data_IF_795726763690
#
_entry.id   IF_795726763690
#
_cell.length_a   1.000
_cell.length_b   1.000
_cell.length_c   1.000
_cell.angle_alpha   90.00
_cell.angle_beta   90.00
_cell.angle_gamma   90.00
#
_symmetry.space_group_name_H-M   'P 1'
#
loop_
_entity.id
_entity.type
_entity.pdbx_description
1 polymer ?
#
# COMPACT_ATOMS: atom_id res chain seq x y z
N UNK A 1 -19.22 -16.69 38.42
CA UNK A 1 -19.79 -18.48 38.32
C UNK A 1 -19.77 -18.10 36.53
N UNK A 2 -18.99 -18.92 35.98
CA UNK A 2 -19.09 -19.12 34.56
C UNK A 2 -20.21 -19.53 33.52
N UNK A 3 -21.10 -19.10 32.59
CA UNK A 3 -22.15 -19.40 31.68
C UNK A 3 -21.36 -19.00 30.48
N UNK A 4 -21.79 -19.85 29.45
CA UNK A 4 -21.15 -20.14 27.85
C UNK A 4 -21.83 -19.20 26.94
N UNK A 5 -21.39 -19.27 25.68
CA UNK A 5 -21.55 -18.40 24.81
C UNK A 5 -22.95 -18.59 24.33
N UNK A 6 -24.11 -17.82 23.62
CA UNK A 6 -24.87 -17.77 22.92
C UNK A 6 -23.96 -17.81 21.50
N UNK A 7 -25.24 -19.03 20.93
CA UNK A 7 -25.15 -18.71 18.98
C UNK A 7 -25.26 -17.01 18.47
N UNK A 8 -24.79 -16.84 17.60
CA UNK A 8 -25.14 -15.59 16.64
C UNK A 8 -25.64 -16.90 15.35
N UNK A 9 -26.56 -16.42 15.04
CA UNK A 9 -27.37 -17.28 13.94
C UNK A 9 -27.17 -16.62 11.95
N UNK A 10 -27.58 -17.60 11.58
CA UNK A 10 -27.27 -17.43 10.22
C UNK A 10 -27.84 -16.08 9.97
N UNK A 11 -27.38 -15.21 8.51
CA UNK A 11 -28.09 -14.18 7.72
C UNK A 11 -27.23 -13.11 7.43
N UNK A 12 -26.79 -13.99 5.81
CA UNK A 12 -26.15 -13.10 5.02
C UNK A 12 -25.87 -13.62 3.89
N UNK A 13 -26.81 -13.64 2.81
CA UNK A 13 -27.41 -14.11 1.44
C UNK A 13 -25.93 -14.33 0.82
N UNK A 14 -25.82 -14.96 0.09
CA UNK A 14 -25.03 -16.02 -0.86
C UNK A 14 -25.50 -15.03 -1.93
N UNK A 15 -24.58 -14.03 -2.28
CA UNK A 15 -23.63 -13.69 -3.34
C UNK A 15 -22.46 -13.58 -4.16
N UNK A 16 -21.97 -14.95 -3.75
CA UNK A 16 -20.29 -15.18 -4.26
C UNK A 16 -20.25 -15.52 -5.62
N UNK A 17 -20.46 -14.92 -6.82
CA UNK A 17 -19.98 -15.20 -7.57
C UNK A 17 -18.67 -15.97 -7.99
N UNK A 18 -19.00 -17.55 -7.48
CA UNK A 18 -17.52 -18.31 -7.94
C UNK A 18 -17.26 -18.03 -9.41
N UNK A 19 -16.40 -17.63 -10.13
CA UNK A 19 -16.07 -17.47 -11.10
C UNK A 19 -14.99 -18.77 -11.04
N UNK A 20 -15.39 -19.68 -11.88
CA UNK A 20 -14.82 -21.04 -12.32
C UNK A 20 -13.86 -20.79 -13.30
N UNK A 21 -12.88 -21.70 -12.52
CA UNK A 21 -11.68 -21.49 -13.48
C UNK A 21 -11.77 -22.09 -14.39
N UNK A 22 -11.25 -21.95 -15.82
CA UNK A 22 -10.56 -22.43 -17.04
C UNK A 22 -9.26 -21.94 -17.58
N UNK A 23 -8.53 -22.53 -17.32
CA UNK A 23 -7.11 -22.86 -17.67
C UNK A 23 -6.72 -22.36 -18.93
N UNK A 24 -6.30 -21.18 -19.46
CA UNK A 24 -5.56 -21.48 -20.24
C UNK A 24 -4.55 -19.43 -20.15
N UNK A 25 -2.89 -19.46 -20.27
CA UNK A 25 -2.18 -18.38 -20.48
C UNK A 25 -2.48 -17.20 -20.20
N UNK A 26 -2.60 -16.28 -19.44
CA UNK A 26 -2.15 -14.87 -19.53
C UNK A 26 -1.07 -14.49 -18.92
N UNK A 27 -0.03 -14.39 -19.27
CA UNK A 27 1.13 -14.23 -18.45
C UNK A 27 1.06 -12.37 -18.42
N UNK A 28 0.43 -11.65 -17.35
CA UNK A 28 0.48 -10.88 -17.64
C UNK A 28 1.68 -9.86 -17.53
N UNK A 29 2.34 -9.92 -17.97
CA UNK A 29 3.17 -8.66 -18.87
C UNK A 29 2.79 -7.54 -18.94
N UNK A 30 2.61 -6.40 -18.25
CA UNK A 30 2.61 -5.12 -18.87
C UNK A 30 3.58 -4.45 -20.06
N UNK A 31 3.34 -4.23 -21.04
CA UNK A 31 4.67 -3.74 -21.69
C UNK A 31 3.89 -1.88 -21.24
N UNK A 32 4.42 -1.41 -20.57
CA UNK A 32 4.10 -0.01 -19.99
C UNK A 32 3.88 0.99 -21.11
N UNK A 33 5.16 1.17 -22.66
CA UNK A 33 4.63 1.07 -23.50
C UNK A 33 3.95 0.73 -24.65
N UNK A 34 2.74 1.37 -25.16
CA UNK A 34 2.10 0.54 -26.28
C UNK A 34 2.71 1.09 -27.44
N UNK A 35 2.48 0.60 -28.44
CA UNK A 35 3.33 0.73 -29.66
C UNK A 35 2.64 1.56 -30.65
N UNK A 36 2.36 2.77 -30.08
CA UNK A 36 1.94 4.33 -30.73
C UNK A 36 3.57 5.04 -31.72
N UNK A 37 3.06 5.91 -32.33
CA UNK A 37 4.10 7.00 -32.82
C UNK A 37 5.41 7.20 -32.11
N UNK A 38 5.31 6.99 -30.98
CA UNK A 38 5.90 7.44 -30.08
C UNK A 38 7.24 6.25 -29.14
N UNK A 39 7.42 4.60 -30.13
CA UNK A 39 7.90 4.00 -29.36
C UNK A 39 9.05 4.09 -28.94
N UNK A 40 9.66 4.24 -27.92
CA UNK A 40 11.27 3.76 -27.53
C UNK A 40 11.84 3.02 -27.80
N UNK A 41 12.80 2.72 -28.80
CA UNK A 41 13.73 1.40 -28.89
C UNK A 41 14.03 0.53 -27.67
N UNK A 42 14.41 1.14 -26.27
CA UNK A 42 14.62 0.58 -24.73
C UNK A 42 12.68 0.30 -24.17
N UNK A 43 13.23 -0.84 -24.11
CA UNK A 43 11.44 -1.04 -23.27
C UNK A 43 12.18 -2.08 -22.18
N UNK A 44 11.66 -1.96 -20.71
CA UNK A 44 11.78 -2.95 -19.84
C UNK A 44 10.48 -3.72 -19.67
N UNK A 45 10.41 -4.78 -19.97
CA UNK A 45 9.15 -5.86 -19.58
C UNK A 45 8.92 -6.27 -18.19
N UNK A 46 7.98 -6.11 -17.74
CA UNK A 46 7.88 -6.26 -16.14
C UNK A 46 6.76 -7.40 -15.80
N UNK A 47 7.65 -8.50 -15.35
CA UNK A 47 6.35 -9.86 -15.22
C UNK A 47 5.73 -9.60 -13.74
N UNK A 48 4.85 -9.69 -13.66
CA UNK A 48 4.01 -9.02 -12.23
C UNK A 48 3.53 -10.88 -11.95
N UNK A 49 3.97 -12.04 -12.47
CA UNK A 49 3.53 -13.12 -12.03
C UNK A 49 5.06 -13.75 -11.09
N UNK A 50 6.12 -12.89 -12.02
CA UNK A 50 7.24 -13.18 -10.90
C UNK A 50 7.15 -12.45 -9.46
N UNK A 51 6.64 -11.01 -9.79
CA UNK A 51 6.50 -9.99 -8.30
C UNK A 51 5.40 -11.00 -7.23
N UNK A 52 4.28 -11.55 -7.49
CA UNK A 52 3.52 -12.25 -7.15
C UNK A 52 3.68 -13.78 -6.51
N UNK A 53 4.59 -14.23 -6.91
CA UNK A 53 5.58 -15.32 -6.55
C UNK A 53 6.83 -14.96 -5.60
N UNK A 54 7.47 -13.92 -5.97
CA UNK A 54 8.56 -13.44 -4.82
C UNK A 54 7.61 -13.32 -3.35
N UNK A 55 6.27 -12.45 -3.21
CA UNK A 55 5.66 -12.22 -2.51
C UNK A 55 5.23 -13.37 -1.67
N UNK A 56 4.28 -14.64 -2.60
CA UNK A 56 3.85 -15.52 -1.39
C UNK A 56 5.18 -16.33 -0.64
N UNK A 57 6.53 -16.38 -1.23
CA UNK A 57 7.59 -17.16 -0.97
C UNK A 57 8.05 -16.36 0.56
N UNK A 58 7.79 -14.88 0.24
CA UNK A 58 8.62 -14.50 1.56
C UNK A 58 7.19 -14.24 2.33
N UNK A 59 6.11 -14.44 2.33
CA UNK A 59 5.26 -14.59 3.49
C UNK A 59 4.98 -16.23 3.95
N UNK A 60 5.55 -16.80 3.09
CA UNK A 60 6.40 -18.30 3.72
C UNK A 60 7.60 -18.36 4.66
N UNK A 61 8.38 -17.46 4.35
CA UNK A 61 9.40 -17.01 5.18
C UNK A 61 9.42 -16.49 6.34
N UNK A 62 8.19 -15.76 6.36
CA UNK A 62 7.49 -14.79 7.37
C UNK A 62 6.37 -15.05 8.41
N UNK A 63 5.83 -16.36 8.53
CA UNK A 63 4.59 -16.71 8.86
C UNK A 63 4.23 -15.56 9.88
N UNK A 64 3.01 -14.93 10.06
CA UNK A 64 2.46 -14.25 10.90
C UNK A 64 2.90 -12.65 10.48
N UNK A 65 3.41 -12.59 9.95
CA UNK A 65 4.00 -11.23 9.79
C UNK A 65 3.17 -10.78 8.71
N UNK A 66 2.47 -9.40 8.81
CA UNK A 66 1.92 -8.63 7.93
C UNK A 66 3.05 -8.11 6.44
N UNK A 67 2.85 -8.21 5.59
CA UNK A 67 3.38 -7.87 4.40
C UNK A 67 3.26 -6.55 3.71
N UNK A 68 4.40 -5.78 3.83
CA UNK A 68 4.68 -4.42 3.19
C UNK A 68 5.34 -4.31 1.80
N UNK A 69 4.48 -3.94 0.82
CA UNK A 69 5.53 -4.16 -0.36
C UNK A 69 5.64 -2.51 -0.83
N UNK A 70 6.96 -2.64 -0.79
CA UNK A 70 7.59 -1.06 -1.09
C UNK A 70 7.31 -0.63 -2.95
N UNK A 71 6.64 0.14 -3.23
CA UNK A 71 6.60 0.45 -4.40
C UNK A 71 7.14 1.77 -4.72
N UNK A 72 8.23 2.58 -3.78
CA UNK A 72 9.06 4.00 -4.17
C UNK A 72 9.64 4.30 -5.34
N UNK A 73 9.80 5.12 -5.90
CA UNK A 73 10.57 5.32 -7.08
C UNK A 73 9.71 4.62 -8.22
N UNK A 74 8.33 4.66 -8.89
CA UNK A 74 7.62 3.81 -9.86
C UNK A 74 7.53 2.26 -9.46
N UNK A 75 7.54 1.67 -8.04
CA UNK A 75 8.18 0.35 -7.80
C UNK A 75 9.40 0.09 -8.21
N UNK A 76 10.38 0.96 -8.12
CA UNK A 76 11.62 0.70 -8.68
C UNK A 76 11.90 0.47 -9.92
N UNK A 77 11.38 1.68 -11.21
CA UNK A 77 10.95 1.70 -12.11
C UNK A 77 9.91 -0.09 -12.83
N UNK A 78 8.80 -0.47 -12.47
CA UNK A 78 8.52 -1.74 -12.58
C UNK A 78 7.18 -1.03 -12.20
N UNK A 79 6.65 -0.05 -12.77
CA UNK A 79 5.24 0.76 -12.89
C UNK A 79 4.68 0.09 -11.95
N UNK A 80 4.25 1.42 -10.73
CA UNK A 80 3.86 1.53 -9.64
C UNK A 80 2.68 1.13 -9.49
N UNK A 81 1.90 1.47 -10.36
CA UNK A 81 0.28 1.06 -10.22
C UNK A 81 0.05 -0.71 -10.72
N UNK A 82 0.43 -1.49 -11.63
CA UNK A 82 0.76 -2.46 -12.07
C UNK A 82 1.17 -3.35 -10.55
N UNK A 83 2.13 -2.86 -10.08
CA UNK A 83 2.80 -3.67 -9.18
C UNK A 83 1.93 -3.88 -8.10
N UNK A 84 1.34 -2.63 -7.57
CA UNK A 84 0.67 -2.12 -6.78
C UNK A 84 -1.25 -3.05 -6.48
N UNK A 85 -1.43 -3.11 -7.56
CA UNK A 85 -2.47 -4.28 -7.97
C UNK A 85 -2.17 -5.48 -7.34
N UNK A 86 -0.47 -6.05 -8.46
CA UNK A 86 -0.56 -7.38 -8.12
C UNK A 86 -0.04 -7.87 -6.65
N UNK A 87 0.56 -6.79 -6.19
CA UNK A 87 0.45 -6.91 -4.50
C UNK A 87 -0.70 -6.94 -3.92
N UNK A 88 -1.87 -6.64 -3.78
CA UNK A 88 -2.96 -6.42 -3.41
C UNK A 88 -3.71 -7.80 -3.68
N UNK A 89 -3.60 -8.55 -4.72
CA UNK A 89 -3.79 -9.51 -5.14
C UNK A 89 -3.67 -10.70 -4.22
N UNK A 90 -1.97 -10.69 -4.31
CA UNK A 90 -1.70 -11.44 -3.60
C UNK A 90 -1.44 -11.20 -2.01
N UNK A 91 -2.41 -10.56 -1.68
CA UNK A 91 -2.62 -10.46 -0.15
C UNK A 91 -1.60 -9.61 0.37
N UNK A 92 -1.23 -8.49 0.30
CA UNK A 92 -0.31 -7.74 0.74
C UNK A 92 -1.11 -6.63 1.20
N UNK A 93 -0.94 -6.18 2.81
CA UNK A 93 -1.91 -5.31 3.90
C UNK A 93 -1.34 -4.30 3.49
N UNK A 94 0.03 -3.87 3.01
CA UNK A 94 0.65 -2.49 3.16
C UNK A 94 1.73 -2.49 1.83
N UNK A 95 1.14 -0.94 0.94
CA UNK A 95 2.11 -0.31 0.47
C UNK A 95 2.70 0.34 0.94
N UNK A 96 4.15 0.71 0.63
CA UNK A 96 5.16 1.44 1.20
C UNK A 96 5.71 2.50 0.26
N UNK A 97 5.91 4.05 0.17
CA UNK A 97 6.56 4.29 -0.81
C UNK A 97 7.55 5.44 0.39
N UNK A 98 8.00 6.13 -0.36
CA UNK A 98 9.29 7.09 0.00
C UNK A 98 8.47 8.15 0.10
N UNK A 99 7.43 9.17 -0.37
CA UNK A 99 7.44 10.55 -0.01
C UNK A 99 5.87 10.71 0.07
N UNK A 100 5.11 11.54 1.02
CA UNK A 100 3.87 11.55 0.65
C UNK A 100 3.27 12.16 -0.87
N UNK A 101 3.68 12.41 -1.28
CA UNK A 101 2.55 12.72 -2.49
C UNK A 101 2.91 11.64 -3.42
N UNK A 102 4.39 11.17 -3.40
CA UNK A 102 4.16 9.49 -4.14
C UNK A 102 2.91 8.79 -3.34
N UNK A 103 2.62 8.71 -1.65
CA UNK A 103 1.62 8.38 -1.35
C UNK A 103 0.16 8.62 -1.72
N UNK A 104 -0.02 9.75 -2.14
CA UNK A 104 -0.88 10.40 -2.50
C UNK A 104 -1.52 10.01 -4.07
N UNK A 105 -0.28 10.57 -4.98
CA UNK A 105 -0.85 9.80 -6.27
C UNK A 105 -1.47 8.53 -6.39
N UNK A 106 -0.79 7.76 -5.16
CA UNK A 106 -0.64 6.19 -5.34
C UNK A 106 -2.29 5.57 -4.85
N UNK A 107 -2.91 6.90 -3.81
CA UNK A 107 -4.06 6.66 -3.39
C UNK A 107 -5.21 7.04 -4.33
N UNK A 108 -4.93 7.95 -5.02
CA UNK A 108 -5.66 8.46 -5.83
C UNK A 108 -5.83 6.97 -7.30
N UNK A 109 -4.96 6.64 -7.93
CA UNK A 109 -4.59 5.79 -9.09
C UNK A 109 -5.49 4.43 -8.29
N UNK A 110 -5.49 4.12 -6.91
CA UNK A 110 -5.53 3.04 -6.32
C UNK A 110 -7.20 3.13 -6.34
N UNK A 111 -8.30 4.85 -6.16
CA UNK A 111 -9.26 5.09 -5.90
C UNK A 111 -10.27 4.95 -7.33
N UNK A 112 -9.41 5.56 -8.46
CA UNK A 112 -9.47 5.49 -9.75
C UNK A 112 -9.38 4.24 -10.21
N UNK A 113 -9.10 3.03 -9.36
CA UNK A 113 -8.97 1.84 -10.22
C UNK A 113 -9.97 0.83 -9.03
N UNK A 114 -10.94 1.36 -8.80
CA UNK A 114 -12.20 1.33 -7.71
C UNK A 114 -11.69 0.33 -6.74
N UNK A 115 -10.48 0.34 -5.96
CA UNK A 115 -9.44 -0.39 -5.13
C UNK A 115 -10.49 0.32 -3.68
N UNK A 116 -11.22 -0.60 -2.69
CA UNK A 116 -11.29 0.07 -1.92
C UNK A 116 -10.25 0.14 -0.77
N UNK A 117 -10.48 0.95 0.10
CA UNK A 117 -9.55 2.04 1.23
C UNK A 117 -9.18 0.74 1.90
N UNK A 118 -9.85 -0.20 2.46
CA UNK A 118 -9.88 -1.02 3.70
C UNK A 118 -8.61 -2.25 2.86
N UNK A 119 -8.67 -2.75 1.85
CA UNK A 119 -8.36 -3.50 0.45
C UNK A 119 -6.75 -3.53 1.36
N UNK A 120 -6.33 -2.00 1.16
CA UNK A 120 -5.06 -1.91 1.52
C UNK A 120 -4.42 -0.55 2.28
N UNK A 121 -3.28 -0.35 3.32
CA UNK A 121 -2.97 0.42 3.76
C UNK A 121 -1.47 1.07 3.06
N UNK A 122 -1.77 2.09 3.15
CA UNK A 122 -0.55 3.28 2.43
C UNK A 122 0.05 3.70 3.27
N UNK A 123 1.42 3.70 3.07
CA UNK A 123 2.29 3.97 4.29
C UNK A 123 3.77 4.92 3.45
N UNK A 124 4.09 6.33 4.15
CA UNK A 124 4.39 7.06 3.48
C UNK A 124 6.00 7.59 4.76
N UNK A 125 7.08 7.31 3.85
CA UNK A 125 8.27 7.36 5.07
C UNK A 125 8.60 8.63 5.13
N UNK A 126 8.48 9.89 3.92
CA UNK A 126 8.83 10.79 4.00
C UNK A 126 7.89 11.81 4.15
N UNK A 127 8.10 13.21 4.68
CA UNK A 127 7.16 14.24 4.61
C UNK A 127 8.32 15.43 4.22
N UNK A 128 7.57 16.29 3.09
CA UNK A 128 8.58 17.62 2.68
C UNK A 128 8.36 18.48 4.04
N UNK A 129 9.02 19.86 4.30
CA UNK A 129 8.89 20.68 5.08
C UNK A 129 7.51 21.80 4.91
N UNK A 130 6.75 21.97 5.55
CA UNK A 130 5.75 22.75 5.10
C UNK A 130 4.15 21.95 4.81
N UNK A 131 4.27 20.20 4.65
CA UNK A 131 3.12 20.04 3.77
C UNK A 131 2.13 20.40 4.64
N UNK A 132 0.66 20.25 4.15
CA UNK A 132 -0.77 20.75 4.64
C UNK A 132 -1.00 19.06 5.11
N UNK A 133 -0.88 18.55 6.29
CA UNK A 133 -1.03 17.41 7.11
C UNK A 133 -2.61 16.95 6.87
N UNK A 134 -3.15 18.03 6.29
CA UNK A 134 -5.00 17.50 6.30
C UNK A 134 -5.32 16.29 5.14
N UNK A 135 -4.39 16.55 3.87
CA UNK A 135 -4.34 16.07 2.64
C UNK A 135 -4.37 14.32 2.95
N UNK A 136 -2.92 14.07 3.40
CA UNK A 136 -2.94 12.88 4.25
C UNK A 136 -3.47 11.83 4.80
N UNK A 137 -4.20 12.87 5.95
CA UNK A 137 -5.38 12.23 6.33
C UNK A 137 -6.47 12.29 6.21
N UNK A 138 -6.78 12.72 5.01
CA UNK A 138 -7.63 12.59 4.81
C UNK A 138 -7.78 11.60 3.19
N UNK A 139 -6.88 11.01 2.80
CA UNK A 139 -6.23 10.28 2.36
C UNK A 139 -6.30 8.67 3.16
N UNK A 140 -6.21 8.94 4.18
CA UNK A 140 -5.75 7.79 5.02
C UNK A 140 -4.59 6.94 5.15
N UNK A 141 -3.68 7.97 4.66
CA UNK A 141 -2.34 7.30 5.51
C UNK A 141 -1.75 6.90 6.40
N UNK A 142 -0.89 6.30 6.16
CA UNK A 142 0.08 6.06 7.59
C UNK A 142 1.17 6.76 7.72
N UNK A 143 1.59 7.39 8.21
CA UNK A 143 2.92 8.39 8.40
C UNK A 143 4.23 8.00 9.08
N UNK A 144 5.31 7.83 8.82
CA UNK A 144 5.93 8.00 9.59
C UNK A 144 6.74 9.40 10.09
N UNK A 145 6.72 9.00 11.71
CA UNK A 145 7.57 10.10 11.80
C UNK A 145 8.97 9.98 13.02
N UNK A 146 9.82 10.74 12.59
CA UNK A 146 11.20 11.22 13.83
C UNK A 146 11.50 11.97 14.58
N UNK A 147 10.82 13.25 14.34
CA UNK A 147 10.78 13.97 15.23
C UNK A 147 9.93 14.84 15.96
N UNK A 148 9.75 15.37 17.28
CA UNK A 148 8.62 16.05 17.78
C UNK A 148 7.51 17.44 17.11
N UNK A 149 8.30 17.52 16.44
CA UNK A 149 7.49 18.93 15.57
C UNK A 149 6.87 18.47 14.71
N UNK A 150 7.55 17.46 13.87
CA UNK A 150 6.80 16.95 13.14
C UNK A 150 5.34 16.16 13.43
N UNK A 151 5.75 15.08 14.79
CA UNK A 151 4.98 14.58 15.47
C UNK A 151 3.88 15.65 16.15
N UNK A 152 3.78 17.23 16.49
CA UNK A 152 2.80 17.89 16.70
C UNK A 152 1.68 18.59 15.68
N UNK A 153 3.14 19.12 14.49
CA UNK A 153 1.98 19.11 13.48
C UNK A 153 0.75 18.90 13.12
N UNK A 154 0.75 16.80 13.11
CA UNK A 154 0.26 16.02 12.44
C UNK A 154 -0.68 15.77 13.46
N UNK A 155 -0.91 15.95 14.89
CA UNK A 155 -1.50 16.01 15.89
C UNK A 155 -2.33 17.36 15.71
N UNK A 156 -2.02 18.62 15.46
CA UNK A 156 -2.71 19.45 15.23
C UNK A 156 -3.74 20.07 13.79
N UNK A 157 -3.64 18.85 13.16
CA UNK A 157 -4.15 18.50 11.70
C UNK A 157 -5.14 17.71 12.30
N UNK A 158 -4.78 16.90 12.88
CA UNK A 158 -5.74 15.54 13.32
C UNK A 158 -6.85 16.35 14.14
N UNK A 159 -6.44 16.85 14.68
CA UNK A 159 -7.82 18.44 16.21
C UNK A 159 -8.54 18.71 15.22
N UNK A 160 -7.88 19.15 14.14
CA UNK A 160 -8.11 20.32 13.38
C UNK A 160 -9.71 19.65 12.16
N UNK A 161 -9.09 18.21 11.92
CA UNK A 161 -10.20 17.50 10.94
C UNK A 161 -11.08 16.08 11.69
N UNK A 162 -10.59 15.74 12.99
CA UNK A 162 -11.35 15.01 13.46
C UNK A 162 -11.12 13.86 13.52
N UNK A 163 -9.96 13.48 12.44
CA UNK A 163 -9.52 12.24 11.72
C UNK A 163 -8.22 11.66 12.69
N UNK A 164 -8.66 10.45 12.80
CA UNK A 164 -7.31 9.97 13.78
C UNK A 164 -6.08 9.53 13.30
N UNK A 165 -5.17 10.47 13.55
CA UNK A 165 -3.95 9.88 12.79
C UNK A 165 -3.17 8.86 13.01
N UNK A 166 -2.78 7.60 12.47
CA UNK A 166 -2.27 6.51 12.21
C UNK A 166 -0.57 6.78 11.99
N UNK A 167 0.21 6.68 13.13
CA UNK A 167 1.84 7.02 13.21
C UNK A 167 2.41 6.52 13.41
N UNK A 168 3.85 6.11 12.73
CA UNK A 168 4.66 5.18 12.81
C UNK A 168 5.99 5.46 13.41
N UNK A 169 6.61 5.51 14.77
CA UNK A 169 7.46 6.01 15.28
C UNK A 169 8.55 5.79 14.25
N UNK A 170 9.64 5.88 14.04
CA UNK A 170 10.86 5.83 13.03
C UNK A 170 11.74 6.09 14.09
N UNK A 171 12.58 5.13 15.09
CA UNK A 171 13.88 4.86 15.81
C UNK A 171 15.09 4.91 15.11
N UNK A 172 16.15 5.60 15.38
CA UNK A 172 17.70 5.48 14.50
C UNK A 172 18.74 4.57 15.54
N UNK A 173 18.42 3.02 15.05
CA UNK A 173 19.16 2.04 16.29
C UNK A 173 20.79 2.06 15.50
N UNK A 174 21.04 3.14 14.66
CA UNK A 174 22.54 3.11 14.10
C UNK A 174 23.06 3.51 12.82
N UNK A 175 21.43 4.09 11.67
CA UNK A 175 21.48 4.05 10.39
C UNK A 175 22.20 5.18 10.15
N UNK A 176 21.52 6.07 10.74
CA UNK A 176 22.06 7.59 10.71
C UNK A 176 21.63 7.86 9.92
N UNK A 177 20.66 8.14 8.81
CA UNK A 177 19.86 8.23 8.36
C UNK A 177 18.44 8.93 8.59
N UNK A 178 17.53 9.05 9.05
CA UNK A 178 16.96 8.91 10.12
C UNK A 178 15.98 8.32 11.12
N UNK A 179 15.51 8.99 11.98
CA UNK A 179 15.17 8.76 13.34
C UNK A 179 14.82 9.27 14.80
N UNK A 180 14.26 8.92 15.55
CA UNK A 180 14.52 9.71 16.53
C UNK A 180 15.46 8.95 17.27
N UNK A 181 16.38 9.91 18.12
CA UNK A 181 17.55 9.45 19.26
C UNK A 181 17.06 9.60 20.71
#
# INVERSE_FOLDING_TARGET
MCKRPATWGNGIGEHFVALESSHSGILESVNIHDSGPDSYPGQANIDLGAISHNLLRLRQAAPGCKQMVIVKADAYGHSRLPVALAAIRSGAEYLGVAHVEEALTLRDALDEAGVAREAVTIFSWISPSGLDWTRPLRAGLELSVSAPWTLRQICEAARATGIVARIHVKIDTGMSRAGAT
#
